data_IF_116051082253
#
_entry.id   IF_116051082253
#
_cell.length_a   1.000
_cell.length_b   1.000
_cell.length_c   1.000
_cell.angle_alpha   90.00
_cell.angle_beta   90.00
_cell.angle_gamma   90.00
#
_symmetry.space_group_name_H-M   'P 1'
#
loop_
_entity.id
_entity.type
_entity.pdbx_description
1 polymer ?
#
# COMPACT_ATOMS: atom_id res chain seq x y z
N UNK A 1 24.98 -4.45 -4.17
CA UNK A 1 24.09 -3.73 -3.39
C UNK A 1 24.34 -2.86 -2.72
N UNK A 2 23.98 -1.60 -2.39
CA UNK A 2 24.27 -0.24 -1.30
C UNK A 2 23.43 -1.27 -0.31
N UNK A 3 23.79 -1.03 1.08
CA UNK A 3 23.27 -1.14 2.06
C UNK A 3 21.65 -0.77 2.14
N UNK A 4 20.45 -2.02 2.52
CA UNK A 4 19.10 -1.68 2.38
C UNK A 4 18.60 0.20 3.30
N UNK A 5 19.88 0.47 4.02
CA UNK A 5 19.75 1.95 4.38
C UNK A 5 20.07 3.11 2.94
N UNK A 6 20.80 3.00 2.54
CA UNK A 6 21.23 3.55 0.97
C UNK A 6 20.10 4.01 -0.06
N UNK A 7 19.42 2.83 0.14
CA UNK A 7 18.32 2.48 -0.86
C UNK A 7 17.11 3.53 -0.18
N UNK A 8 16.93 3.18 0.71
CA UNK A 8 15.84 4.12 1.84
C UNK A 8 16.41 5.41 1.66
N UNK A 9 17.41 5.76 1.41
CA UNK A 9 17.47 7.39 1.58
C UNK A 9 17.88 8.21 -0.04
N UNK A 10 18.20 7.29 -0.89
CA UNK A 10 17.91 7.40 -2.14
C UNK A 10 16.46 7.84 -2.78
N UNK A 11 15.49 6.38 -2.37
CA UNK A 11 14.19 6.83 -2.78
C UNK A 11 13.12 8.11 -1.98
N UNK A 12 13.91 8.22 -0.91
CA UNK A 12 13.12 9.49 -0.18
C UNK A 12 14.13 10.67 -0.51
N UNK A 13 15.20 10.60 -1.65
CA UNK A 13 15.68 12.03 -2.01
C UNK A 13 15.20 12.42 -2.95
N UNK A 14 15.00 10.77 -3.85
CA UNK A 14 13.86 11.41 -4.61
C UNK A 14 12.40 12.22 -5.18
N UNK A 15 11.92 11.43 -3.57
CA UNK A 15 10.50 12.26 -3.35
C UNK A 15 10.76 13.74 -2.37
N UNK A 16 12.04 13.77 -2.87
CA UNK A 16 12.42 15.13 -1.71
C UNK A 16 12.15 16.40 -2.66
N UNK A 17 11.37 17.28 -2.14
CA UNK A 17 10.93 19.23 -2.63
C UNK A 17 11.50 20.05 -1.60
N UNK A 18 12.14 20.62 -1.66
CA UNK A 18 12.43 21.62 -0.57
C UNK A 18 10.87 22.82 -0.26
N UNK A 19 10.67 22.88 -1.78
CA UNK A 19 8.78 23.53 -1.87
C UNK A 19 7.60 22.78 -0.80
N UNK A 20 8.16 21.32 -0.97
CA UNK A 20 6.85 20.75 -0.02
C UNK A 20 6.83 20.70 1.69
N UNK A 21 8.10 21.27 1.99
CA UNK A 21 8.51 21.35 3.51
C UNK A 21 8.36 22.75 4.11
N UNK A 22 7.51 23.71 3.75
CA UNK A 22 8.44 25.30 4.50
C UNK A 22 8.10 24.71 5.96
N UNK A 23 9.81 25.50 6.43
CA UNK A 23 10.08 25.71 7.69
C UNK A 23 11.06 24.57 8.38
N UNK A 24 10.80 23.11 7.37
CA UNK A 24 12.20 22.19 7.58
C UNK A 24 13.67 22.29 6.87
N UNK A 25 14.24 22.29 7.22
CA UNK A 25 15.61 22.14 6.60
C UNK A 25 16.20 20.64 6.35
N UNK A 26 17.06 20.80 5.14
CA UNK A 26 17.71 19.32 5.06
C UNK A 26 17.85 18.36 6.12
N UNK A 27 18.59 19.22 6.81
CA UNK A 27 19.05 18.40 8.35
C UNK A 27 17.53 18.14 9.02
N UNK A 28 16.85 18.77 9.32
CA UNK A 28 15.68 18.27 9.75
C UNK A 28 15.07 16.88 9.48
N UNK A 29 14.56 17.33 8.47
CA UNK A 29 14.47 16.17 7.15
C UNK A 29 15.39 14.52 7.56
N UNK A 30 16.90 14.70 7.07
CA UNK A 30 17.42 13.71 7.04
C UNK A 30 17.47 13.44 8.69
N UNK A 31 17.06 14.01 9.89
CA UNK A 31 17.16 13.22 10.98
C UNK A 31 15.59 12.66 11.34
N UNK A 32 14.65 12.71 10.94
CA UNK A 32 13.31 12.47 10.77
C UNK A 32 13.51 11.16 9.81
N UNK A 33 14.11 11.10 8.70
CA UNK A 33 14.33 9.55 8.02
C UNK A 33 15.44 8.67 8.90
N UNK A 34 16.58 9.09 9.13
CA UNK A 34 17.20 8.21 10.38
C UNK A 34 16.38 7.97 11.22
N UNK A 35 15.74 8.76 12.10
CA UNK A 35 14.44 8.25 13.14
C UNK A 35 13.29 6.76 13.18
N UNK A 36 12.89 7.18 11.67
CA UNK A 36 12.32 6.28 10.91
C UNK A 36 12.68 4.98 10.14
N UNK A 37 14.13 5.23 9.75
CA UNK A 37 14.82 3.54 9.96
C UNK A 37 15.36 3.22 10.83
N UNK A 38 15.68 3.54 11.56
CA UNK A 38 15.66 2.98 13.08
C UNK A 38 14.40 1.96 13.41
N UNK A 39 13.39 2.51 13.36
CA UNK A 39 11.84 2.35 13.78
C UNK A 39 11.86 1.29 12.77
N UNK A 40 11.77 0.93 11.22
CA UNK A 40 11.69 0.29 10.67
C UNK A 40 12.25 -1.14 10.40
N UNK A 41 13.45 -1.06 11.44
CA UNK A 41 14.52 -2.09 11.40
C UNK A 41 14.24 -2.23 12.88
N UNK A 42 13.42 -2.12 13.91
CA UNK A 42 12.98 -2.63 15.03
C UNK A 42 11.47 -3.49 14.72
N UNK A 43 11.16 -2.83 13.72
CA UNK A 43 9.24 -4.20 13.11
C UNK A 43 10.09 -5.52 12.89
N UNK A 44 10.13 -6.80 13.85
CA UNK A 44 10.67 -7.98 13.59
C UNK A 44 9.69 -8.83 12.35
N UNK A 45 8.41 -8.78 13.00
CA UNK A 45 7.00 -9.04 11.88
C UNK A 45 6.43 -7.99 11.14
N UNK A 46 6.11 -7.78 9.91
CA UNK A 46 5.42 -6.89 9.38
C UNK A 46 4.03 -7.65 8.94
N UNK A 47 3.55 -8.42 10.04
CA UNK A 47 2.18 -8.94 9.53
C UNK A 47 0.88 -8.28 9.59
N UNK A 48 1.35 -7.15 10.56
CA UNK A 48 0.49 -6.25 10.72
C UNK A 48 0.90 -5.08 10.40
N UNK A 49 0.40 -3.94 10.44
CA UNK A 49 1.08 -2.56 9.80
C UNK A 49 1.67 -1.99 11.52
N UNK A 50 2.80 -1.68 11.38
CA UNK A 50 3.44 -0.59 12.38
C UNK A 50 3.37 0.56 11.81
N UNK A 51 2.39 0.81 13.19
CA UNK A 51 1.84 3.03 12.85
C UNK A 51 1.96 3.27 14.20
N UNK A 52 3.29 4.80 13.98
CA UNK A 52 2.94 5.42 14.96
C UNK A 52 2.92 6.56 14.49
N UNK A 53 1.94 7.55 15.18
CA UNK A 53 2.18 9.39 14.98
C UNK A 53 3.45 9.97 16.55
N UNK A 54 4.37 10.89 15.84
CA UNK A 54 5.28 11.53 16.80
C UNK A 54 5.31 12.91 16.82
N UNK A 55 5.50 13.54 17.29
CA UNK A 55 5.80 15.11 17.26
C UNK A 55 7.04 15.35 16.23
N UNK A 56 7.55 16.21 15.01
CA UNK A 56 8.46 16.26 14.53
C UNK A 56 9.47 16.92 15.53
N UNK A 57 10.61 16.83 15.10
CA UNK A 57 11.45 17.44 16.55
C UNK A 57 13.18 17.43 15.70
N UNK A 58 13.92 18.44 16.09
CA UNK A 58 15.49 18.55 14.99
C UNK A 58 16.57 17.84 16.00
N UNK A 59 17.50 18.07 15.06
CA UNK A 59 18.52 17.06 16.00
C UNK A 59 18.90 17.08 17.09
N UNK A 60 18.47 18.79 18.12
CA UNK A 60 18.76 19.03 19.15
C UNK A 60 17.76 18.75 20.08
N UNK A 61 16.48 17.99 19.94
CA UNK A 61 15.40 17.64 20.31
C UNK A 61 14.30 19.13 19.89
N UNK A 62 14.40 19.74 19.88
CA UNK A 62 13.28 21.39 19.26
C UNK A 62 12.55 20.33 19.02
N UNK A 63 11.49 20.95 19.69
CA UNK A 63 9.66 21.04 18.54
C UNK A 63 9.73 21.49 17.29
N UNK A 64 9.32 20.17 16.28
CA UNK A 64 8.48 21.26 15.32
C UNK A 64 7.50 21.58 15.18
N UNK A 65 6.81 22.33 14.59
CA UNK A 65 5.43 22.72 14.23
C UNK A 65 4.69 21.63 13.02
N UNK A 66 4.15 20.43 13.60
CA UNK A 66 3.79 19.51 12.83
C UNK A 66 4.15 18.21 13.32
N UNK A 67 3.19 16.86 13.22
CA UNK A 67 3.74 15.96 13.66
C UNK A 67 3.85 14.78 12.37
N UNK A 68 4.62 14.05 12.50
CA UNK A 68 5.19 12.63 11.71
C UNK A 68 4.53 11.00 11.69
N UNK A 69 3.63 11.10 10.90
CA UNK A 69 2.81 9.32 10.98
C UNK A 69 3.47 8.62 10.03
N UNK A 70 3.61 7.76 10.86
CA UNK A 70 4.70 6.56 10.61
C UNK A 70 4.53 5.31 10.09
N UNK A 71 4.63 4.70 9.45
CA UNK A 71 3.71 3.56 8.77
C UNK A 71 5.14 2.48 8.49
N UNK A 72 4.96 1.06 9.06
CA UNK A 72 6.18 0.34 8.57
C UNK A 72 5.11 -1.62 8.28
N UNK A 73 5.22 -1.45 6.66
CA UNK A 73 3.85 -2.78 6.63
C UNK A 73 4.61 -3.80 5.49
N UNK A 74 4.32 -4.72 4.85
CA UNK A 74 4.83 -5.19 3.60
C UNK A 74 4.23 -4.60 2.59
N UNK A 75 5.23 -4.48 1.26
CA UNK A 75 4.88 -3.45 0.17
C UNK A 75 3.77 -4.42 -0.96
N UNK A 76 2.95 -3.55 -0.93
CA UNK A 76 1.43 -3.84 -1.91
C UNK A 76 1.05 -3.11 -2.59
N UNK A 77 0.48 -2.91 -3.97
CA UNK A 77 -0.42 -1.84 -4.62
C UNK A 77 -1.59 -1.17 -3.56
N UNK A 78 -1.75 -0.10 -4.31
CA UNK A 78 -2.56 1.38 -3.63
C UNK A 78 -2.71 1.85 -2.11
N UNK A 79 -1.12 1.40 -1.70
CA UNK A 79 -0.85 1.79 -0.07
C UNK A 79 -1.33 3.43 0.01
N UNK A 80 0.09 3.74 -0.96
CA UNK A 80 -0.40 5.65 -1.11
C UNK A 80 -1.67 6.22 -0.88
N UNK A 81 -2.38 5.98 -2.11
CA UNK A 81 -3.78 6.33 -2.06
C UNK A 81 -4.86 6.30 -1.23
N UNK A 82 -4.43 5.27 -0.26
CA UNK A 82 -5.17 4.59 0.56
C UNK A 82 -4.95 5.45 1.71
N UNK A 83 -4.26 5.28 2.16
CA UNK A 83 -3.29 6.16 3.30
C UNK A 83 -3.92 7.46 3.27
N UNK A 84 -3.67 8.11 2.20
CA UNK A 84 -3.94 9.51 1.75
C UNK A 84 -5.22 9.40 1.95
N UNK A 85 -6.17 9.02 1.41
CA UNK A 85 -7.50 9.41 1.20
C UNK A 85 -7.94 9.15 2.82
N UNK A 86 -7.54 8.27 3.15
CA UNK A 86 -8.28 8.23 4.94
C UNK A 86 -7.56 9.25 5.94
N UNK A 87 -6.43 9.77 5.29
CA UNK A 87 -5.93 11.23 6.07
C UNK A 87 -6.09 12.29 5.74
N UNK A 88 -6.57 12.64 4.59
CA UNK A 88 -7.75 13.67 4.29
C UNK A 88 -9.35 13.58 4.85
N UNK A 89 -9.63 11.90 5.00
CA UNK A 89 -11.07 11.82 5.03
C UNK A 89 -11.28 12.25 7.16
N UNK A 90 -10.37 11.85 7.61
CA UNK A 90 -9.58 11.90 9.19
C UNK A 90 -9.72 13.62 8.84
N UNK A 91 -9.64 14.59 8.27
CA UNK A 91 -9.45 15.90 8.14
C UNK A 91 -8.04 16.62 8.25
N UNK A 92 -7.22 15.51 7.98
CA UNK A 92 -5.79 16.15 7.89
C UNK A 92 -4.93 16.59 6.53
N UNK A 93 -5.00 17.52 7.00
CA UNK A 93 -3.84 18.36 5.42
C UNK A 93 -2.05 17.64 5.85
N UNK A 94 -2.18 17.25 4.34
CA UNK A 94 -0.63 16.35 4.52
C UNK A 94 0.42 17.37 4.01
N UNK A 95 1.14 17.55 4.40
CA UNK A 95 2.07 18.58 3.81
C UNK A 95 3.51 18.39 3.28
N UNK A 96 3.82 16.85 3.44
CA UNK A 96 4.63 16.15 2.06
C UNK A 96 4.96 14.43 2.80
N UNK A 97 5.00 13.77 1.65
CA UNK A 97 4.83 12.70 2.02
C UNK A 97 6.40 11.50 1.59
N UNK A 98 7.31 10.98 1.80
CA UNK A 98 8.11 9.81 1.86
C UNK A 98 7.60 8.14 1.92
N UNK A 99 8.03 7.79 0.43
CA UNK A 99 7.52 6.48 0.44
C UNK A 99 8.84 5.66 0.26
N UNK A 100 9.88 5.47 1.18
CA UNK A 100 10.74 4.21 0.93
C UNK A 100 10.09 2.76 0.33
N UNK A 101 10.90 2.36 -0.60
CA UNK A 101 10.30 0.53 -0.55
C UNK A 101 12.19 0.14 0.10
N UNK A 102 12.11 -0.81 0.79
CA UNK A 102 12.89 -1.53 1.05
C UNK A 102 12.90 -3.00 1.53
N UNK A 103 14.33 -3.99 1.16
CA UNK A 103 13.84 -5.22 1.72
C UNK A 103 14.92 -5.69 2.63
N UNK A 104 14.17 -6.37 3.35
CA UNK A 104 14.65 -7.37 4.83
C UNK A 104 14.36 -8.38 4.39
N UNK A 105 15.25 -9.39 4.85
CA UNK A 105 14.67 -10.87 4.91
C UNK A 105 13.79 -10.96 3.52
N UNK A 106 14.38 -10.66 2.01
CA UNK A 106 13.89 -11.30 0.78
C UNK A 106 12.51 -10.69 0.87
N UNK A 107 11.76 -9.86 1.19
CA UNK A 107 10.60 -9.05 1.90
C UNK A 107 10.53 -7.68 1.16
N UNK A 108 10.05 -7.26 0.78
CA UNK A 108 9.92 -5.81 0.24
C UNK A 108 8.98 -5.22 1.22
N UNK A 109 9.11 -4.20 2.20
CA UNK A 109 8.44 -3.62 3.11
C UNK A 109 8.37 -2.18 2.70
N UNK A 110 7.45 -1.22 2.89
CA UNK A 110 7.22 -0.21 2.62
C UNK A 110 6.84 0.68 3.79
N UNK A 111 8.06 1.46 4.02
CA UNK A 111 8.53 2.79 4.88
C UNK A 111 7.44 3.98 4.64
N UNK A 112 6.38 4.24 5.04
CA UNK A 112 5.80 5.44 4.73
C UNK A 112 5.51 6.31 5.95
N UNK A 113 6.59 7.80 5.64
CA UNK A 113 6.61 8.78 6.79
C UNK A 113 5.82 9.95 6.11
N UNK A 114 4.53 10.25 6.76
CA UNK A 114 3.80 11.75 6.51
C UNK A 114 4.02 12.68 7.07
N UNK A 115 4.20 14.08 6.63
CA UNK A 115 4.16 15.39 7.75
C UNK A 115 2.73 15.84 7.64
N UNK A 116 2.08 15.32 8.85
CA UNK A 116 1.13 16.66 9.15
C UNK A 116 1.03 17.65 9.88
N UNK A 117 0.07 18.51 9.82
CA UNK A 117 0.07 19.52 10.77
C UNK A 117 -0.66 18.97 12.34
N UNK A 118 -0.15 19.85 13.47
CA UNK A 118 -0.30 19.09 14.74
C UNK A 118 -1.67 18.40 14.20
N UNK A 119 -1.56 17.36 15.09
CA UNK A 119 -2.84 16.13 15.33
C UNK A 119 -3.99 16.77 16.32
N UNK A 120 -3.01 16.83 17.54
CA UNK A 120 -3.59 16.35 18.92
C UNK A 120 -3.63 15.29 19.67
N UNK A 121 -3.55 15.19 20.69
CA UNK A 121 -3.74 14.17 21.63
C UNK A 121 -4.93 13.55 21.56
N UNK A 122 -6.15 14.38 21.47
CA UNK A 122 -7.58 13.55 21.12
C UNK A 122 -7.84 13.22 19.95
N UNK A 123 -7.10 13.67 18.68
CA UNK A 123 -7.50 13.10 17.56
C UNK A 123 -6.95 11.72 16.84
N UNK A 124 -5.09 11.59 17.75
CA UNK A 124 -3.94 10.70 17.29
C UNK A 124 -4.99 8.92 17.57
N UNK A 125 -5.87 8.55 18.29
CA UNK A 125 -6.18 7.16 18.24
C UNK A 125 -7.29 6.75 17.10
N UNK A 126 -8.22 8.00 16.65
CA UNK A 126 -8.88 8.06 15.78
C UNK A 126 -7.95 7.88 14.69
N UNK A 127 -6.84 8.41 13.69
CA UNK A 127 -5.77 8.60 12.84
C UNK A 127 -5.58 7.17 12.84
N UNK A 128 -4.89 7.46 13.98
CA UNK A 128 -4.49 5.41 13.58
C UNK A 128 -5.41 4.57 13.52
N UNK A 129 -6.66 4.55 13.72
CA UNK A 129 -7.30 3.71 13.74
C UNK A 129 -8.16 3.69 12.15
N UNK A 130 -8.22 4.94 11.42
CA UNK A 130 -8.87 5.27 10.16
C UNK A 130 -7.83 4.92 9.29
N UNK A 131 -6.56 5.21 9.94
CA UNK A 131 -5.50 4.57 8.76
C UNK A 131 -5.71 2.78 9.05
N UNK A 132 -4.97 2.13 9.95
CA UNK A 132 -4.96 0.90 10.06
C UNK A 132 -6.42 -0.18 9.23
N UNK A 133 -7.56 0.71 8.89
CA UNK A 133 -8.45 0.23 8.25
C UNK A 133 -8.61 0.26 7.31
N UNK A 134 -8.13 1.74 6.47
CA UNK A 134 -7.87 1.50 5.49
C UNK A 134 -6.52 0.69 4.85
N UNK A 135 -5.49 0.31 5.80
CA UNK A 135 -4.64 -0.39 5.50
C UNK A 135 -5.14 -2.36 5.25
N UNK A 136 -6.11 -2.54 6.01
CA UNK A 136 -6.84 -3.84 5.94
C UNK A 136 -7.53 -4.02 4.84
N UNK A 137 -8.37 -2.93 4.93
CA UNK A 137 -9.06 -3.08 2.99
C UNK A 137 -8.36 -3.32 1.99
N UNK A 138 -6.90 -2.73 2.11
CA UNK A 138 -6.17 -2.89 0.99
C UNK A 138 -5.33 -4.70 0.90
N UNK A 139 -4.66 -4.68 2.07
CA UNK A 139 -4.88 -6.64 2.54
C UNK A 139 -5.74 -7.05 1.87
N UNK A 140 -7.20 -6.76 2.31
CA UNK A 140 -8.62 -7.58 1.58
C UNK A 140 -8.74 -7.89 0.53
N UNK A 141 -8.06 -6.56 -0.13
CA UNK A 141 -8.57 -5.98 -1.89
C UNK A 141 -7.55 -7.19 -2.67
N UNK A 142 -6.15 -7.46 -2.21
CA UNK A 142 -4.94 -7.68 -2.82
C UNK A 142 -4.54 -9.12 -2.30
N UNK A 143 -4.76 -9.67 -1.24
CA UNK A 143 -4.22 -10.49 -0.94
C UNK A 143 -4.21 -11.86 -1.60
N UNK A 144 -5.45 -12.02 -2.42
CA UNK A 144 -6.27 -13.17 -3.03
C UNK A 144 -6.02 -12.84 -4.16
N UNK A 145 -4.94 -11.77 -4.93
CA UNK A 145 -5.46 -11.75 -6.41
C UNK A 145 -4.49 -12.65 -7.39
N UNK A 146 -3.72 -13.47 -6.86
CA UNK A 146 -3.30 -14.50 -7.66
C UNK A 146 -4.05 -15.25 -7.48
N UNK A 147 -4.63 -15.97 -6.37
CA UNK A 147 -6.08 -16.92 -6.75
C UNK A 147 -7.27 -16.79 -7.29
N UNK A 148 -7.46 -15.45 -7.06
CA UNK A 148 -8.48 -14.66 -8.62
C UNK A 148 -8.12 -15.12 -10.10
N UNK A 149 -6.92 -14.68 -10.34
CA UNK A 149 -6.23 -15.00 -11.11
C UNK A 149 -5.91 -16.07 -11.82
N UNK A 150 -5.41 -16.95 -11.25
CA UNK A 150 -5.69 -19.07 -10.92
C UNK A 150 -7.02 -19.52 -11.66
N UNK A 151 -8.22 -19.32 -10.83
CA UNK A 151 -9.33 -19.26 -11.00
C UNK A 151 -9.78 -18.48 -12.41
N UNK A 152 -9.47 -17.76 -12.88
CA UNK A 152 -10.10 -17.25 -14.52
C UNK A 152 -9.56 -18.14 -15.02
N UNK A 153 -7.90 -18.28 -14.95
CA UNK A 153 -6.97 -19.20 -16.00
C UNK A 153 -7.83 -20.54 -15.80
N UNK A 154 -8.23 -21.23 -14.56
CA UNK A 154 -9.14 -22.65 -14.82
C UNK A 154 -10.03 -22.69 -15.15
N UNK A 155 -10.83 -21.35 -15.47
CA UNK A 155 -12.54 -21.51 -15.79
C UNK A 155 -12.15 -21.22 -17.53
N UNK A 156 -11.48 -20.57 -17.91
CA UNK A 156 -10.42 -20.35 -19.54
C UNK A 156 -10.62 -21.52 -20.19
N UNK A 157 -9.60 -22.25 -19.14
CA UNK A 157 -9.21 -23.84 -19.72
C UNK A 157 -10.43 -24.63 -19.52
N UNK A 158 -11.50 -24.68 -18.58
CA UNK A 158 -12.83 -25.84 -18.16
C UNK A 158 -13.69 -24.92 -19.57
N UNK A 159 -13.73 -24.01 -19.73
CA UNK A 159 -14.74 -23.70 -20.40
C UNK A 159 -14.18 -24.18 -22.44
N UNK A 160 -13.15 -24.04 -22.24
CA UNK A 160 -12.45 -24.41 -24.07
C UNK A 160 -12.34 -26.14 -24.01
N UNK A 161 -12.71 -26.69 -22.68
CA UNK A 161 -12.88 -28.31 -23.07
C UNK A 161 -14.22 -28.73 -22.94
N UNK A 162 -15.54 -27.32 -22.74
CA UNK A 162 -16.57 -27.70 -22.42
C UNK A 162 -17.27 -28.20 -23.79
N UNK A 163 -18.09 -29.61 -23.87
CA UNK A 163 -18.77 -29.50 -25.28
C UNK A 163 -20.32 -29.30 -25.23
N UNK A 164 -20.22 -27.74 -25.17
CA UNK A 164 -21.96 -27.02 -24.96
C UNK A 164 -22.10 -26.84 -26.31
N UNK A 165 -23.43 -26.91 -26.67
CA UNK A 165 -24.13 -26.61 -27.64
C UNK A 165 -24.09 -24.63 -28.39
N UNK A 166 -23.02 -24.52 -28.53
CA UNK A 166 -23.23 -22.77 -28.67
C UNK A 166 -22.13 -22.34 -30.21
N UNK A 167 -22.92 -21.77 -30.90
CA UNK A 167 -22.47 -21.00 -31.91
C UNK A 167 -20.75 -20.94 -32.28
N UNK A 168 -20.13 -21.77 -33.28
CA UNK A 168 -18.32 -21.76 -33.04
C UNK A 168 -17.57 -20.02 -33.19
N UNK A 169 -18.32 -18.89 -33.76
CA UNK A 169 -17.99 -18.00 -33.59
C UNK A 169 -18.55 -16.89 -32.50
N UNK A 170 -19.07 -17.08 -31.82
CA UNK A 170 -19.55 -16.51 -30.73
C UNK A 170 -18.65 -17.58 -29.27
N UNK A 171 -18.26 -18.54 -29.91
CA UNK A 171 -17.55 -19.15 -28.52
C UNK A 171 -16.21 -18.44 -28.61
N UNK A 172 -15.72 -18.20 -30.11
CA UNK A 172 -14.72 -17.77 -30.22
C UNK A 172 -14.08 -16.04 -29.63
N UNK A 173 -15.07 -15.49 -29.98
CA UNK A 173 -15.31 -14.27 -29.60
C UNK A 173 -15.64 -14.40 -28.10
N UNK A 174 -16.39 -15.36 -27.04
CA UNK A 174 -15.99 -15.52 -26.03
C UNK A 174 -15.28 -15.69 -25.18
N UNK A 175 -14.48 -16.55 -25.63
CA UNK A 175 -12.72 -17.27 -25.41
C UNK A 175 -11.65 -15.70 -25.60
N UNK A 176 -11.58 -15.01 -26.64
CA UNK A 176 -11.01 -14.02 -26.49
C UNK A 176 -11.22 -13.46 -25.74
N UNK A 177 -12.54 -12.87 -25.25
CA UNK A 177 -12.38 -11.98 -24.42
C UNK A 177 -11.96 -12.29 -22.82
N UNK A 178 -12.28 -13.77 -22.32
CA UNK A 178 -12.05 -14.45 -21.32
C UNK A 178 -10.34 -14.12 -20.75
N UNK A 179 -9.72 -14.66 -22.03
CA UNK A 179 -8.62 -14.43 -22.52
C UNK A 179 -7.71 -13.09 -21.88
N UNK A 180 -8.40 -12.18 -22.52
CA UNK A 180 -8.00 -10.88 -22.55
C UNK A 180 -8.08 -10.11 -21.24
N UNK A 181 -9.21 -10.44 -20.31
CA UNK A 181 -9.37 -10.42 -19.37
C UNK A 181 -8.46 -11.02 -17.74
N UNK A 182 -7.97 -11.90 -18.35
CA UNK A 182 -6.80 -13.17 -17.87
C UNK A 182 -5.66 -12.30 -17.96
N UNK A 183 -5.08 -11.66 -18.75
CA UNK A 183 -4.16 -11.08 -19.57
C UNK A 183 -3.45 -9.70 -18.56
N UNK A 184 -4.15 -9.60 -17.67
CA UNK A 184 -3.64 -8.09 -16.92
C UNK A 184 -4.68 -6.61 -17.74
N UNK A 185 -5.19 -7.56 -18.30
CA UNK A 185 -5.81 -5.91 -18.51
C UNK A 185 -7.32 -5.25 -17.88
N UNK A 186 -7.98 -6.24 -16.68
CA UNK A 186 -8.67 -6.27 -15.75
C UNK A 186 -8.23 -6.58 -14.20
N UNK A 187 -8.55 -5.44 -13.18
CA UNK A 187 -7.85 -5.72 -12.39
C UNK A 187 -9.25 -6.46 -11.26
N UNK A 188 -8.90 -8.07 -10.37
CA UNK A 188 -10.00 -8.26 -9.63
C UNK A 188 -9.76 -7.52 -8.54
N UNK A 189 -11.06 -7.74 -7.97
CA UNK A 189 -10.77 -7.18 -6.31
C UNK A 189 -11.58 -8.12 -5.51
N UNK A 190 -12.39 -8.90 -6.39
CA UNK A 190 -13.18 -10.07 -5.69
C UNK A 190 -13.84 -11.34 -6.94
N UNK A 191 -14.08 -12.56 -6.68
CA UNK A 191 -14.95 -13.18 -6.74
C UNK A 191 -15.75 -14.32 -6.34
N UNK A 192 -16.78 -15.02 -7.07
CA UNK A 192 -17.97 -15.43 -6.36
C UNK A 192 -18.47 -16.96 -7.44
N UNK A 193 -18.32 -17.77 -6.49
CA UNK A 193 -19.06 -19.24 -7.63
C UNK A 193 -20.24 -19.38 -7.17
N UNK A 194 -21.02 -19.82 -7.90
CA UNK A 194 -22.60 -20.24 -7.70
C UNK A 194 -22.54 -21.71 -8.51
N UNK A 195 -23.00 -22.51 -7.73
CA UNK A 195 -23.13 -23.78 -7.90
C UNK A 195 -24.71 -23.85 -7.90
N UNK A 196 -25.38 -24.20 -9.40
CA UNK A 196 -26.26 -24.29 -9.79
C UNK A 196 -27.06 -26.10 -9.59
N UNK A 197 -27.49 -25.78 -9.12
CA UNK A 197 -28.38 -27.68 -9.14
C UNK A 197 -28.62 -28.34 -10.69
N UNK A 198 -27.83 -29.37 -11.08
CA UNK A 198 -28.42 -29.73 -12.38
C UNK A 198 -29.71 -30.62 -12.36
N UNK A 199 -31.00 -30.09 -12.22
CA UNK A 199 -32.06 -30.30 -11.92
C UNK A 199 -31.83 -30.89 -13.87
N UNK A 200 -32.63 -32.44 -13.58
CA UNK A 200 -32.19 -33.38 -14.25
C UNK A 200 -33.45 -33.49 -15.04
#
# INVERSE_FOLDING_TARGET
MPAPAGHFLAQAQDDWSADELPGFDAGDTAHALADFWRFGQEVSEATDPAIRLRQARKPDGTSLRGDLLEIVQPDRPFLVDSIMGAVAEAGFQVRAMFHPIVEVGGHRRSMIQIYLAPVGEDREAALIAAVREALADVRLAVQDFEAMRALMRRTVADLRDARVAIPAEARAEDMDFLEWLASDHFVFLGARVYEYPRTA
#
